data_IF_682793623140
#
_entry.id   IF_682793623140
#
_cell.length_a   1.000
_cell.length_b   1.000
_cell.length_c   1.000
_cell.angle_alpha   90.00
_cell.angle_beta   90.00
_cell.angle_gamma   90.00
#
_symmetry.space_group_name_H-M   'P 1'
#
loop_
_entity.id
_entity.type
_entity.pdbx_description
1 polymer ?
#
# COMPACT_ATOMS: atom_id res chain seq x y z
N UNK A 1 16.32 -20.19 6.26
CA UNK A 1 16.28 -19.95 5.06
C UNK A 1 17.37 -18.88 4.31
N UNK A 2 18.21 -19.34 2.89
CA UNK A 2 18.80 -18.39 3.22
C UNK A 2 18.37 -17.56 1.59
N UNK A 3 18.11 -15.86 1.81
CA UNK A 3 17.16 -15.23 1.06
C UNK A 3 18.72 -14.50 -0.20
N UNK A 4 18.48 -15.05 -1.17
CA UNK A 4 19.06 -13.95 -2.34
C UNK A 4 18.76 -13.12 -2.85
N UNK A 5 19.57 -11.78 -2.97
CA UNK A 5 19.35 -10.78 -3.43
C UNK A 5 19.88 -10.29 -4.87
N UNK A 6 19.21 -9.67 -5.48
CA UNK A 6 19.85 -9.40 -6.99
C UNK A 6 19.37 -7.77 -7.44
N UNK A 7 19.85 -7.28 -7.70
CA UNK A 7 19.83 -5.96 -7.97
C UNK A 7 19.48 -5.45 -9.71
N UNK A 8 18.54 -4.61 -9.72
CA UNK A 8 18.04 -4.88 -11.07
C UNK A 8 17.42 -3.27 -11.51
N UNK A 9 17.69 -2.62 -12.35
CA UNK A 9 17.72 -1.04 -12.79
C UNK A 9 16.28 -0.71 -13.77
N UNK A 10 15.20 -0.90 -12.95
CA UNK A 10 13.63 -0.43 -14.09
C UNK A 10 14.16 0.55 -15.04
N UNK A 11 15.41 1.69 -15.20
CA UNK A 11 15.56 2.79 -16.31
C UNK A 11 16.52 1.54 -17.28
N UNK A 12 17.40 0.38 -16.31
CA UNK A 12 18.07 0.30 -17.67
C UNK A 12 17.28 -1.83 -17.63
N UNK A 13 16.39 -2.03 -18.67
CA UNK A 13 16.21 -3.33 -18.80
C UNK A 13 17.01 -4.44 -19.80
N UNK A 14 18.01 -4.20 -19.68
CA UNK A 14 18.83 -5.07 -20.33
C UNK A 14 19.17 -6.31 -20.59
N UNK A 15 20.04 -7.47 -21.35
CA UNK A 15 19.73 -8.70 -21.56
C UNK A 15 20.13 -9.32 -20.07
N UNK A 16 20.97 -8.66 -19.13
CA UNK A 16 20.74 -8.99 -17.70
C UNK A 16 20.52 -9.28 -16.72
N UNK A 17 19.67 -8.02 -16.73
CA UNK A 17 18.35 -7.59 -16.02
C UNK A 17 17.34 -8.90 -16.64
N UNK A 18 16.67 -8.63 -17.69
CA UNK A 18 15.76 -10.04 -18.49
C UNK A 18 16.23 -11.37 -17.79
N UNK A 19 17.78 -11.88 -18.05
CA UNK A 19 17.90 -13.12 -17.25
C UNK A 19 17.88 -13.01 -15.75
N UNK A 20 18.25 -12.31 -14.82
CA UNK A 20 18.04 -12.51 -13.43
C UNK A 20 16.06 -11.96 -13.43
N UNK A 21 15.30 -11.49 -13.97
CA UNK A 21 13.75 -11.34 -14.25
C UNK A 21 13.13 -12.55 -14.43
N UNK A 22 13.81 -13.14 -15.52
CA UNK A 22 13.32 -15.39 -15.90
C UNK A 22 13.83 -16.26 -14.66
N UNK A 23 14.69 -15.80 -14.39
CA UNK A 23 15.25 -16.44 -12.71
C UNK A 23 14.42 -16.13 -11.70
N UNK A 24 13.76 -15.14 -11.52
CA UNK A 24 13.17 -14.72 -10.65
C UNK A 24 11.44 -14.84 -10.57
N UNK A 25 11.16 -15.35 -11.85
CA UNK A 25 10.02 -15.72 -12.45
C UNK A 25 10.05 -17.53 -12.50
N UNK A 26 11.04 -17.77 -12.40
CA UNK A 26 11.12 -19.41 -12.30
C UNK A 26 10.58 -19.85 -10.49
N UNK A 27 11.21 -19.00 -10.35
CA UNK A 27 11.37 -19.47 -8.53
C UNK A 27 9.64 -19.14 -7.94
N UNK A 28 9.17 -17.93 -8.53
CA UNK A 28 7.52 -17.83 -8.54
C UNK A 28 6.60 -19.13 -8.89
N UNK A 29 6.95 -19.52 -10.40
CA UNK A 29 5.88 -20.92 -10.75
C UNK A 29 6.57 -21.98 -10.36
N UNK A 30 7.65 -22.16 -9.58
CA UNK A 30 8.50 -23.32 -8.53
C UNK A 30 7.74 -23.08 -7.19
N UNK A 31 6.50 -22.20 -6.72
CA UNK A 31 6.30 -21.82 -5.88
C UNK A 31 6.95 -21.10 -4.59
N UNK A 32 7.67 -20.71 -4.64
CA UNK A 32 8.77 -19.53 -4.41
C UNK A 32 8.23 -18.33 -3.69
N UNK A 33 8.79 -17.51 -3.09
CA UNK A 33 8.41 -16.17 -2.77
C UNK A 33 9.43 -15.28 -3.28
N UNK A 34 9.14 -14.15 -4.36
CA UNK A 34 9.92 -13.26 -4.85
C UNK A 34 9.47 -11.73 -4.22
N UNK A 35 10.29 -10.51 -3.52
CA UNK A 35 10.24 -9.44 -3.87
C UNK A 35 10.21 -8.61 -4.25
N UNK A 36 9.79 -7.80 -4.51
CA UNK A 36 9.23 -7.24 -6.07
C UNK A 36 9.33 -5.61 -5.92
N UNK A 37 9.87 -4.68 -6.18
CA UNK A 37 9.58 -2.84 -6.48
C UNK A 37 7.82 -3.13 -7.02
N UNK A 38 7.11 -2.41 -6.78
CA UNK A 38 6.19 -1.39 -7.76
C UNK A 38 6.22 0.17 -7.43
N UNK A 39 5.73 0.68 -8.24
CA UNK A 39 5.60 2.18 -8.23
C UNK A 39 4.72 2.67 -6.86
N UNK A 40 4.15 1.59 -6.21
CA UNK A 40 3.04 2.37 -4.64
C UNK A 40 4.13 1.96 -3.68
N UNK A 41 4.89 0.55 -3.84
CA UNK A 41 5.22 0.31 -2.34
C UNK A 41 6.26 -1.69 -2.70
N UNK A 42 7.27 -1.68 -2.22
CA UNK A 42 7.38 -3.38 -2.50
C UNK A 42 6.61 -3.99 -2.07
N UNK A 43 6.33 -5.46 -2.65
CA UNK A 43 5.74 -6.49 -3.38
C UNK A 43 6.17 -7.70 -2.87
N UNK A 44 5.70 -8.13 -1.93
CA UNK A 44 6.38 -9.95 -1.54
C UNK A 44 5.06 -10.79 -2.44
N UNK A 45 6.01 -11.54 -3.64
CA UNK A 45 4.60 -12.05 -4.36
C UNK A 45 5.07 -13.55 -4.79
N UNK A 46 3.87 -14.41 -4.69
CA UNK A 46 4.06 -15.84 -5.24
C UNK A 46 2.92 -16.22 -6.27
N UNK A 47 3.01 -17.51 -7.31
CA UNK A 47 1.97 -17.89 -8.20
C UNK A 47 0.35 -17.80 -7.44
N UNK A 48 -0.52 -16.86 -7.58
CA UNK A 48 -1.79 -16.96 -7.05
C UNK A 48 -2.59 -17.69 -7.31
N UNK A 49 -2.41 -18.81 -8.32
CA UNK A 49 -3.53 -19.92 -8.19
C UNK A 49 -2.17 -21.08 -7.21
N UNK A 50 -1.49 -20.73 -6.76
CA UNK A 50 -0.75 -22.00 -6.08
C UNK A 50 -1.37 -21.51 -4.51
N UNK A 51 -1.80 -22.31 -4.06
CA UNK A 51 -2.16 -22.26 -2.38
C UNK A 51 -1.68 -22.62 -1.47
N UNK A 52 -0.65 -23.53 -1.78
CA UNK A 52 0.91 -23.57 -0.67
C UNK A 52 1.57 -22.37 -0.44
N UNK A 53 1.83 -21.28 -1.92
CA UNK A 53 2.95 -20.65 -1.89
C UNK A 53 1.67 -19.40 -1.81
N UNK A 54 0.53 -19.00 -2.09
CA UNK A 54 0.01 -17.86 -1.36
C UNK A 54 0.18 -18.06 0.46
N UNK A 55 0.21 -19.21 1.01
CA UNK A 55 -0.42 -19.70 2.49
C UNK A 55 1.55 -19.07 2.80
N UNK A 56 2.53 -19.39 2.61
CA UNK A 56 4.18 -19.20 2.33
C UNK A 56 4.24 -17.58 2.63
N UNK A 57 3.24 -17.25 1.80
CA UNK A 57 3.44 -15.60 2.09
C UNK A 57 2.68 -15.03 3.32
N UNK A 58 1.90 -15.53 3.63
CA UNK A 58 1.03 -15.72 5.20
C UNK A 58 2.05 -15.75 6.14
N UNK A 59 2.81 -16.96 6.12
CA UNK A 59 3.85 -16.81 7.34
C UNK A 59 5.04 -16.36 7.46
N UNK A 60 5.45 -15.95 5.79
CA UNK A 60 6.67 -15.50 5.95
C UNK A 60 6.46 -14.01 6.85
N UNK A 61 4.89 -13.15 6.66
CA UNK A 61 5.14 -12.11 7.12
C UNK A 61 4.23 -11.85 8.44
N UNK A 62 4.29 -12.89 8.92
CA UNK A 62 3.22 -13.00 10.34
C UNK A 62 1.85 -12.19 10.00
N UNK A 63 1.17 -12.61 8.59
CA UNK A 63 -0.06 -11.91 8.13
C UNK A 63 -1.50 -12.88 8.60
N UNK A 64 -2.49 -12.18 9.33
CA UNK A 64 -3.54 -13.32 9.45
C UNK A 64 -3.87 -13.77 8.10
N UNK A 65 -4.49 -15.19 7.90
CA UNK A 65 -4.66 -15.47 6.44
C UNK A 65 -6.24 -15.24 6.19
N UNK A 66 -7.10 -14.52 6.62
CA UNK A 66 -8.59 -13.80 6.43
C UNK A 66 -8.22 -12.25 5.94
N UNK A 67 -7.05 -11.96 6.04
CA UNK A 67 -6.91 -10.72 5.27
C UNK A 67 -6.56 -10.52 3.62
N UNK A 68 -6.93 -10.71 2.43
CA UNK A 68 -6.48 -11.23 1.54
C UNK A 68 -5.76 -10.50 0.24
N UNK A 69 -4.98 -11.05 -0.54
CA UNK A 69 -4.06 -10.79 -1.44
C UNK A 69 -4.67 -10.20 -2.60
N UNK A 70 -3.83 -8.92 -2.98
CA UNK A 70 -4.26 -8.28 -4.20
C UNK A 70 -3.47 -9.59 -5.39
N UNK A 71 -4.10 -9.58 -6.30
CA UNK A 71 -3.54 -10.46 -7.63
C UNK A 71 -2.75 -9.73 -8.69
N UNK A 72 -1.74 -9.67 -8.75
CA UNK A 72 -0.83 -8.52 -9.97
C UNK A 72 -1.12 -9.41 -11.25
N UNK A 73 -1.26 -8.27 -12.29
CA UNK A 73 -1.48 -8.70 -13.54
C UNK A 73 -0.56 -8.35 -14.62
N UNK A 74 -0.26 -8.38 -15.54
CA UNK A 74 0.28 -7.63 -16.82
C UNK A 74 -0.06 -7.62 -17.72
N UNK A 75 -1.47 -7.71 -18.16
CA UNK A 75 -2.62 -7.21 -19.24
C UNK A 75 -3.93 -7.62 -18.95
N UNK A 76 -4.63 -6.83 -19.50
CA UNK A 76 -6.08 -6.35 -19.01
C UNK A 76 -7.01 -8.11 -19.38
N UNK A 77 -6.34 -8.45 -20.39
CA UNK A 77 -7.49 -9.87 -20.86
C UNK A 77 -6.45 -10.79 -19.99
N UNK A 78 -6.30 -10.74 -18.44
CA UNK A 78 -6.30 -11.42 -17.51
C UNK A 78 -6.78 -11.58 -16.49
N UNK A 79 -7.87 -10.61 -16.49
CA UNK A 79 -9.08 -10.20 -16.15
C UNK A 79 -10.60 -10.94 -16.53
N UNK A 80 -10.77 -11.42 -17.51
CA UNK A 80 -11.14 -12.90 -17.80
C UNK A 80 -10.89 -14.37 -17.16
N UNK A 81 -10.14 -14.61 -16.99
CA UNK A 81 -8.68 -15.46 -16.48
C UNK A 81 -9.62 -15.32 -14.85
N UNK A 82 -9.63 -14.42 -14.20
CA UNK A 82 -9.21 -13.81 -12.97
C UNK A 82 -10.71 -14.07 -12.17
N UNK A 83 -11.68 -13.02 -12.98
CA UNK A 83 -12.62 -12.86 -12.63
C UNK A 83 -14.31 -13.52 -13.20
N UNK A 84 -15.51 -13.43 -12.65
CA UNK A 84 -16.58 -13.74 -13.33
C UNK A 84 -17.56 -12.41 -12.82
N UNK A 85 -17.54 -11.77 -14.37
CA UNK A 85 -18.56 -10.67 -13.77
C UNK A 85 -19.88 -11.37 -13.89
N UNK A 86 -20.96 -10.66 -12.77
CA UNK A 86 -21.91 -10.32 -12.65
C UNK A 86 -22.90 -9.91 -14.16
N UNK A 87 -22.34 -8.82 -14.14
CA UNK A 87 -23.40 -8.64 -15.79
C UNK A 87 -22.36 -7.80 -16.91
N UNK A 88 -23.01 -7.09 -18.22
CA UNK A 88 -22.35 -6.29 -18.53
C UNK A 88 -22.18 -4.79 -17.98
N UNK A 89 -23.10 -4.83 -16.97
CA UNK A 89 -22.59 -3.08 -16.37
C UNK A 89 -21.11 -3.28 -15.96
N UNK A 90 -21.23 -4.44 -14.75
CA UNK A 90 -19.95 -4.39 -13.93
C UNK A 90 -18.40 -4.38 -14.89
N UNK A 91 -18.80 -5.66 -16.06
CA UNK A 91 -17.84 -5.09 -16.80
C UNK A 91 -17.77 -4.39 -17.14
N UNK A 92 -18.24 -3.16 -17.72
CA UNK A 92 -17.81 -2.04 -18.90
C UNK A 92 -17.24 -0.99 -17.47
N UNK A 93 -17.81 -1.32 -15.53
CA UNK A 93 -16.93 -0.40 -15.16
C UNK A 93 -15.75 -0.60 -14.87
N UNK A 94 -15.42 -1.97 -14.70
CA UNK A 94 -13.78 -2.76 -14.55
C UNK A 94 -12.71 -2.32 -15.58
N UNK A 95 -13.76 -2.29 -16.66
CA UNK A 95 -12.51 -1.89 -18.00
C UNK A 95 -12.33 -0.62 -18.38
N UNK A 96 -13.58 0.24 -18.23
CA UNK A 96 -13.57 1.83 -18.24
C UNK A 96 -12.42 2.28 -17.10
N UNK A 97 -12.46 2.07 -15.54
CA UNK A 97 -11.87 1.97 -14.78
C UNK A 97 -10.15 1.42 -14.97
N UNK A 98 -10.15 0.63 -15.58
CA UNK A 98 -8.94 -0.08 -15.95
C UNK A 98 -8.33 0.91 -17.04
N UNK A 99 -8.89 0.78 -18.31
CA UNK A 99 -8.66 2.10 -19.42
C UNK A 99 -8.31 3.09 -18.86
N UNK A 100 -8.50 3.96 -17.86
CA UNK A 100 -7.82 5.05 -17.32
C UNK A 100 -6.79 5.63 -16.69
N UNK A 101 -6.76 3.65 -15.55
CA UNK A 101 -6.12 3.87 -14.52
C UNK A 101 -4.86 2.72 -14.66
N UNK A 102 -4.67 1.78 -15.17
CA UNK A 102 -4.01 0.62 -15.40
C UNK A 102 -3.39 1.04 -16.78
N UNK A 103 -1.98 0.84 -16.82
CA UNK A 103 -0.98 0.41 -15.88
C UNK A 103 -1.20 1.15 -14.34
N UNK A 104 -0.84 0.63 -13.33
CA UNK A 104 -1.39 2.44 -12.20
C UNK A 104 -1.77 1.78 -10.88
N UNK A 105 -1.72 2.44 -9.75
CA UNK A 105 -1.82 2.78 -8.85
C UNK A 105 -3.77 2.07 -8.35
N UNK A 106 -4.37 1.54 -9.46
CA UNK A 106 -5.31 1.43 -9.38
C UNK A 106 -5.52 -0.28 -8.86
N UNK A 107 -6.27 -0.58 -7.71
CA UNK A 107 -6.71 -2.22 -7.32
C UNK A 107 -8.60 -2.58 -7.32
N UNK A 108 -8.92 -2.98 -8.46
CA UNK A 108 -10.47 -3.34 -8.91
C UNK A 108 -10.73 -4.70 -7.89
N UNK A 109 -12.01 -4.58 -7.03
CA UNK A 109 -12.41 -5.83 -5.91
C UNK A 109 -13.71 -6.74 -6.81
N UNK A 110 -13.65 -7.56 -7.34
CA UNK A 110 -14.16 -8.02 -8.51
C UNK A 110 -14.66 -9.84 -8.10
N UNK A 111 -16.17 -10.35 -8.25
CA UNK A 111 -15.63 -11.94 -7.89
C UNK A 111 -15.18 -12.27 -8.47
N UNK A 112 -14.93 -13.12 -7.85
CA UNK A 112 -13.17 -14.17 -8.21
C UNK A 112 -13.71 -15.88 -9.15
N UNK A 113 -12.84 -16.42 -10.04
CA UNK A 113 -13.23 -17.52 -10.98
C UNK A 113 -13.26 -18.50 -9.63
N UNK A 114 -13.50 -19.62 -9.68
CA UNK A 114 -13.93 -20.99 -8.86
C UNK A 114 -12.23 -21.26 -8.47
N UNK A 115 -11.65 -21.47 -9.77
CA UNK A 115 -10.17 -22.05 -9.71
C UNK A 115 -9.34 -21.42 -8.89
N UNK A 116 -9.57 -20.09 -8.70
CA UNK A 116 -8.64 -18.92 -7.53
C UNK A 116 -8.71 -19.41 -6.24
N UNK A 117 -7.36 -20.15 -5.62
CA UNK A 117 -7.47 -20.86 -4.26
C UNK A 117 -8.19 -19.84 -3.09
N UNK A 118 -8.64 -20.35 -1.80
CA UNK A 118 -9.53 -19.93 -1.00
C UNK A 118 -8.05 -18.58 0.01
N UNK A 119 -6.95 -19.37 -0.05
CA UNK A 119 -5.94 -18.83 0.33
C UNK A 119 -5.37 -17.41 0.22
N UNK A 120 -5.61 -17.28 -1.49
CA UNK A 120 -5.64 -16.22 -2.25
C UNK A 120 -6.50 -15.04 -1.70
N UNK A 121 -7.58 -15.56 -2.34
CA UNK A 121 -8.56 -14.53 -1.64
C UNK A 121 -8.87 -14.55 -0.35
N UNK A 122 -8.36 -14.81 1.42
CA UNK A 122 -8.67 -14.91 2.56
C UNK A 122 -9.72 -15.59 2.86
N UNK A 123 -10.20 -16.25 1.86
CA UNK A 123 -11.67 -16.75 1.82
C UNK A 123 -12.98 -16.14 1.66
N UNK A 124 -13.10 -14.89 0.83
CA UNK A 124 -13.35 -14.53 0.20
C UNK A 124 -14.30 -14.73 -1.23
N UNK A 125 -15.36 -14.60 -1.90
CA UNK A 125 -15.89 -15.05 -3.32
C UNK A 125 -15.41 -13.73 -4.23
N UNK A 126 -14.52 -12.98 -3.78
CA UNK A 126 -13.94 -11.51 -4.62
C UNK A 126 -12.50 -11.75 -4.38
N UNK A 127 -11.92 -10.91 -5.59
CA UNK A 127 -10.42 -11.25 -5.92
C UNK A 127 -10.33 -9.84 -5.74
N UNK A 128 -9.13 -9.05 -5.39
CA UNK A 128 -8.87 -7.70 -5.76
C UNK A 128 -7.67 -7.89 -6.49
N UNK A 129 -7.67 -6.98 -7.55
CA UNK A 129 -6.64 -7.11 -9.20
C UNK A 129 -6.20 -5.74 -9.31
N UNK A 130 -4.87 -6.04 -9.47
CA UNK A 130 -4.16 -4.61 -9.81
C UNK A 130 -2.96 -4.98 -11.09
N UNK A 131 -2.88 -3.92 -11.82
CA UNK A 131 -2.44 -3.83 -13.33
C UNK A 131 -1.33 -2.82 -12.44
N UNK A 132 0.56 -3.53 -12.15
CA UNK A 132 1.09 -1.66 -11.51
C UNK A 132 1.69 -1.48 -12.68
N UNK A 133 2.38 -0.05 -12.90
CA UNK A 133 3.08 0.35 -13.82
C UNK A 133 4.36 0.47 -13.98
N UNK A 134 4.98 -0.09 -12.84
CA UNK A 134 6.76 -0.84 -12.63
C UNK A 134 7.07 -2.11 -13.48
N UNK A 135 8.00 -1.49 -14.76
CA UNK A 135 8.29 -2.30 -15.36
C UNK A 135 8.77 -3.52 -15.04
N UNK A 136 10.01 -3.88 -13.71
CA UNK A 136 9.97 -4.90 -13.35
C UNK A 136 9.08 -5.62 -13.23
N UNK A 137 8.22 -5.47 -11.96
CA UNK A 137 6.84 -6.07 -11.58
C UNK A 137 5.91 -6.59 -12.84
N UNK A 138 5.79 -5.84 -13.69
CA UNK A 138 5.09 -6.12 -14.95
C UNK A 138 6.04 -7.66 -15.68
N UNK A 139 7.39 -7.21 -16.00
CA UNK A 139 8.20 -8.23 -16.60
C UNK A 139 8.33 -9.64 -15.55
N UNK A 140 8.27 -9.16 -14.43
CA UNK A 140 8.15 -10.44 -13.14
C UNK A 140 6.98 -11.22 -13.17
N UNK A 141 5.66 -10.57 -13.51
CA UNK A 141 4.25 -11.49 -13.57
C UNK A 141 4.30 -11.92 -14.83
N UNK A 142 4.63 -11.69 -16.11
CA UNK A 142 3.91 -11.90 -17.22
C UNK A 142 5.17 -13.44 -17.14
N UNK A 143 6.44 -13.31 -16.55
CA UNK A 143 7.66 -14.41 -16.50
C UNK A 143 7.37 -15.44 -15.74
N UNK A 144 6.45 -15.05 -14.41
CA UNK A 144 5.75 -15.64 -13.53
C UNK A 144 4.48 -16.68 -13.32
N UNK A 145 4.28 -16.53 -14.71
CA UNK A 145 2.71 -17.34 -14.90
C UNK A 145 1.69 -16.37 -15.18
N UNK A 146 1.98 -15.13 -14.98
CA UNK A 146 0.61 -14.07 -15.45
C UNK A 146 0.25 -13.29 -14.14
N UNK A 147 0.02 -14.19 -13.15
CA UNK A 147 -0.38 -13.77 -11.93
C UNK A 147 0.36 -14.49 -10.46
N UNK A 148 0.51 -13.12 -9.95
CA UNK A 148 1.47 -13.21 -8.71
C UNK A 148 0.23 -12.28 -7.52
N UNK A 149 -0.01 -13.04 -6.95
CA UNK A 149 -0.61 -12.75 -5.33
C UNK A 149 0.60 -11.54 -4.51
N UNK A 150 0.04 -10.71 -4.18
CA UNK A 150 1.28 -10.02 -3.30
C UNK A 150 0.76 -8.89 -2.68
N UNK A 151 0.87 -8.91 -1.22
CA UNK A 151 0.71 -7.38 -0.53
C UNK A 151 1.90 -6.87 -0.12
N UNK A 152 1.85 -6.25 0.34
CA UNK A 152 3.36 -5.05 0.83
C UNK A 152 4.50 -6.10 1.63
N UNK A 153 5.86 -6.41 1.07
CA UNK A 153 6.83 -6.70 1.43
C UNK A 153 7.42 -6.40 2.90
N UNK A 154 6.40 -6.08 3.94
CA UNK A 154 6.78 -5.86 5.36
C UNK A 154 6.12 -6.91 6.02
N UNK A 155 6.71 -6.96 7.45
CA UNK A 155 6.21 -7.77 9.05
C UNK A 155 5.08 -7.49 9.06
N UNK A 156 3.90 -7.78 9.41
CA UNK A 156 2.83 -7.44 9.47
C UNK A 156 2.31 -6.56 10.48
N UNK A 157 1.82 -5.43 9.93
CA UNK A 157 1.29 -3.93 11.28
C UNK A 157 2.90 -3.32 11.24
N UNK A 158 4.00 -3.30 10.51
CA UNK A 158 4.89 -2.34 10.50
C UNK A 158 4.61 -1.37 9.32
N UNK A 159 5.12 -0.11 8.95
CA UNK A 159 5.22 0.87 7.79
C UNK A 159 5.55 -0.22 6.30
N UNK A 160 4.42 0.08 5.39
CA UNK A 160 4.71 -0.52 4.35
C UNK A 160 6.39 -0.46 3.32
N UNK A 161 7.02 -0.87 2.64
CA UNK A 161 8.43 -0.68 2.61
C UNK A 161 8.60 -0.29 0.93
N UNK A 162 9.07 1.24 0.91
CA UNK A 162 9.36 2.16 -0.24
C UNK A 162 10.49 2.13 -0.75
N UNK A 163 11.40 1.05 -0.22
CA UNK A 163 12.77 0.74 -0.51
C UNK A 163 12.93 -0.78 -0.22
N UNK A 164 14.02 -0.84 -1.12
CA UNK A 164 14.77 -2.35 -1.03
C UNK A 164 15.59 -2.58 0.43
N UNK A 165 16.11 -1.62 1.16
CA UNK A 165 16.55 -1.86 2.49
C UNK A 165 15.55 -2.01 3.91
N UNK A 166 14.82 -1.58 3.53
CA UNK A 166 13.36 -1.91 4.16
C UNK A 166 12.42 -3.49 4.09
N UNK A 167 13.11 -3.77 2.98
CA UNK A 167 12.52 -5.22 2.55
C UNK A 167 13.27 -6.15 3.10
N UNK A 168 14.56 -5.68 3.25
CA UNK A 168 16.11 -6.66 3.49
C UNK A 168 15.69 -6.61 4.67
N UNK A 169 15.75 -5.83 5.30
CA UNK A 169 15.31 -5.87 6.95
C UNK A 169 14.19 -6.75 7.50
N UNK A 170 12.74 -6.70 6.99
CA UNK A 170 11.61 -7.21 7.44
C UNK A 170 11.46 -8.76 6.76
N UNK A 171 12.48 -9.30 5.15
CA UNK A 171 11.85 -10.35 4.49
C UNK A 171 13.62 -11.18 4.45
N UNK A 172 14.18 -10.84 4.54
CA UNK A 172 15.44 -11.74 4.92
C UNK A 172 15.68 -12.91 5.42
N UNK A 173 16.11 -13.94 5.09
CA UNK A 173 15.85 -15.26 5.92
C UNK A 173 14.08 -15.81 5.66
N UNK A 174 13.23 -15.46 5.12
CA UNK A 174 11.92 -15.33 5.04
C UNK A 174 11.05 -15.62 3.54
N UNK A 175 12.02 -15.29 2.67
CA UNK A 175 11.64 -15.35 1.51
C UNK A 175 12.75 -16.23 0.59
N UNK A 176 12.96 -16.37 -1.07
CA UNK A 176 13.62 -17.26 -1.43
C UNK A 176 14.52 -15.88 -2.42
N UNK A 177 13.88 -14.76 -2.59
CA UNK A 177 14.40 -13.68 -3.56
C UNK A 177 14.04 -12.59 -3.35
N UNK A 178 14.72 -11.33 -3.18
CA UNK A 178 14.21 -10.05 -3.14
C UNK A 178 15.27 -9.37 -4.50
N UNK A 179 14.42 -8.57 -4.96
CA UNK A 179 14.65 -7.61 -6.20
C UNK A 179 14.77 -5.75 -5.29
N UNK A 180 16.28 -5.94 -5.41
CA UNK A 180 16.15 -4.31 -5.08
C UNK A 180 16.46 -3.51 -6.21
N UNK A 181 16.16 -2.98 -5.96
CA UNK A 181 15.78 -1.56 -7.45
C UNK A 181 15.58 -0.21 -6.70
N UNK A 182 15.50 0.87 -7.85
CA UNK A 182 14.64 2.24 -7.14
C UNK A 182 13.67 1.99 -5.95
N UNK A 183 13.88 3.18 -5.42
CA UNK A 183 12.62 3.48 -4.39
C UNK A 183 11.45 3.44 -4.98
N UNK A 184 10.33 3.25 -4.38
CA UNK A 184 9.42 3.59 -5.10
C UNK A 184 8.43 5.16 -5.13
N UNK A 185 7.87 4.92 -5.83
CA UNK A 185 7.86 6.70 -6.88
C UNK A 185 6.05 7.20 -5.95
N UNK A 186 5.49 6.43 -5.74
CA UNK A 186 4.58 6.72 -4.83
C UNK A 186 4.69 7.20 -3.51
N UNK A 187 4.59 6.00 -3.04
CA UNK A 187 5.21 5.95 -1.60
C UNK A 187 3.97 5.46 -0.54
N UNK A 188 2.92 5.45 -1.29
CA UNK A 188 1.62 5.02 -0.41
C UNK A 188 0.84 3.52 -1.58
N UNK A 189 -0.16 2.65 -0.84
CA UNK A 189 -1.09 1.62 -1.30
C UNK A 189 -1.85 2.28 -2.73
N UNK A 190 -1.65 1.11 -3.46
CA UNK A 190 -2.83 1.70 -4.32
C UNK A 190 -4.26 2.23 -4.10
N UNK A 191 -4.88 2.91 -4.72
CA UNK A 191 -6.28 3.18 -4.62
C UNK A 191 -7.35 1.56 -4.63
N UNK A 192 -8.11 1.47 -3.72
CA UNK A 192 -8.93 0.16 -3.55
C UNK A 192 -10.55 0.40 -3.76
N UNK A 193 -11.20 0.08 -5.28
CA UNK A 193 -12.51 0.26 -5.66
C UNK A 193 -13.53 -1.48 -5.49
N UNK A 194 -14.30 -1.25 -4.42
CA UNK A 194 -15.07 -2.81 -4.70
C UNK A 194 -16.07 -2.09 -6.17
N UNK A 195 -16.11 -3.14 -6.88
CA UNK A 195 -17.00 -3.21 -7.78
C UNK A 195 -18.15 -4.12 -7.86
N UNK A 196 -17.94 -5.13 -6.89
CA UNK A 196 -18.71 -6.63 -6.04
C UNK A 196 -20.33 -6.51 -5.87
N UNK A 197 -20.44 -5.06 -5.24
CA UNK A 197 -21.77 -4.56 -4.71
C UNK A 197 -22.23 -3.62 -5.97
N UNK A 198 -23.43 -3.49 -5.62
CA UNK A 198 -24.50 -2.77 -6.28
C UNK A 198 -23.81 -1.45 -6.36
N UNK A 199 -23.92 -0.51 -5.74
CA UNK A 199 -22.99 0.72 -5.58
C UNK A 199 -21.46 0.87 -5.40
N UNK A 200 -20.88 0.78 -6.07
CA UNK A 200 -19.56 1.02 -6.42
C UNK A 200 -18.93 1.82 -5.25
N UNK A 201 -17.77 1.60 -4.43
CA UNK A 201 -17.82 2.16 -3.19
C UNK A 201 -15.77 2.23 -2.83
N UNK A 202 -14.89 3.51 -2.66
CA UNK A 202 -13.77 3.40 -2.41
C UNK A 202 -13.20 2.83 -0.96
N UNK A 203 -12.93 1.71 -0.36
CA UNK A 203 -12.48 0.92 0.11
C UNK A 203 -11.34 1.66 1.39
N UNK A 204 -10.16 2.06 0.43
CA UNK A 204 -9.09 2.35 0.65
C UNK A 204 -8.82 3.52 -0.43
N UNK A 205 -8.57 4.74 -0.10
CA UNK A 205 -8.26 6.29 -1.04
C UNK A 205 -6.74 5.58 -0.93
N UNK A 206 -6.15 6.23 -2.26
CA UNK A 206 -4.82 6.28 -2.24
C UNK A 206 -4.55 7.71 -3.32
N UNK A 207 -3.93 7.58 -4.05
CA UNK A 207 -3.19 8.62 -4.98
C UNK A 207 -4.47 8.69 -5.94
N UNK A 208 -5.05 7.84 -6.75
CA UNK A 208 -6.45 8.35 -7.25
C UNK A 208 -7.53 8.88 -6.32
N UNK A 209 -8.22 9.68 -6.55
CA UNK A 209 -8.96 10.05 -5.60
C UNK A 209 -10.76 9.34 -5.79
N UNK A 210 -11.35 9.38 -4.97
CA UNK A 210 -12.74 9.07 -5.15
C UNK A 210 -13.57 9.95 -5.97
N UNK A 211 -13.14 11.26 -6.29
CA UNK A 211 -13.48 12.06 -7.34
C UNK A 211 -13.58 11.31 -8.86
N UNK A 212 -12.23 11.23 -8.89
CA UNK A 212 -11.47 11.08 -10.17
C UNK A 212 -12.15 9.14 -10.73
N UNK A 213 -12.32 8.67 -9.74
CA UNK A 213 -12.81 7.12 -9.92
C UNK A 213 -14.42 7.53 -10.08
N UNK A 214 -15.50 8.28 -9.13
CA UNK A 214 -16.56 8.38 -9.93
C UNK A 214 -16.90 9.17 -10.76
N UNK A 215 -15.95 10.48 -10.99
CA UNK A 215 -15.92 11.04 -12.56
C UNK A 215 -15.79 9.77 -13.60
N UNK A 216 -14.66 9.25 -14.08
CA UNK A 216 -14.69 7.70 -14.40
C UNK A 216 -16.03 7.04 -14.46
N UNK A 217 -16.97 6.74 -13.83
CA UNK A 217 -17.52 5.71 -13.60
C UNK A 217 -18.76 6.47 -13.75
N UNK A 218 -19.22 8.23 -14.00
CA UNK A 218 -20.52 8.55 -14.19
C UNK A 218 -20.84 9.12 -15.60
N UNK A 219 -19.48 8.90 -16.34
CA UNK A 219 -19.88 8.93 -17.74
C UNK A 219 -20.54 7.86 -18.54
N UNK A 220 -20.60 6.56 -17.52
CA UNK A 220 -21.64 4.90 -17.72
C UNK A 220 -23.06 5.21 -17.06
N UNK A 221 -23.30 6.09 -16.37
CA UNK A 221 -24.52 6.19 -15.84
C UNK A 221 -25.42 7.41 -15.70
N UNK A 222 -25.06 8.08 -16.37
CA UNK A 222 -25.76 9.24 -16.19
C UNK A 222 -26.49 10.57 -15.44
N UNK A 223 -25.96 9.70 -14.04
CA UNK A 223 -26.80 10.21 -13.00
C UNK A 223 -25.55 10.12 -12.16
N UNK A 224 -25.28 11.41 -11.38
CA UNK A 224 -24.79 11.44 -10.04
C UNK A 224 -25.25 10.76 -8.76
N UNK A 225 -24.22 10.11 -8.47
CA UNK A 225 -24.57 9.13 -7.28
C UNK A 225 -24.38 9.97 -6.08
N UNK A 226 -25.07 10.04 -5.22
CA UNK A 226 -25.08 10.81 -3.86
C UNK A 226 -24.54 9.34 -3.16
N UNK A 227 -23.90 9.58 -1.76
CA UNK A 227 -23.48 8.69 -0.51
C UNK A 227 -22.50 7.69 -0.63
N UNK A 228 -21.50 8.08 -0.29
CA UNK A 228 -20.68 7.26 0.21
C UNK A 228 -21.07 6.54 1.86
N UNK A 229 -22.02 5.61 2.45
CA UNK A 229 -21.85 4.88 3.30
C UNK A 229 -20.26 4.51 4.05
N UNK A 230 -20.33 4.75 5.09
CA UNK A 230 -19.00 4.40 6.18
C UNK A 230 -19.34 2.81 6.39
N UNK A 231 -18.69 1.84 5.33
CA UNK A 231 -18.18 0.96 5.21
C UNK A 231 -17.19 0.22 6.53
N UNK A 232 -17.08 0.92 7.74
CA UNK A 232 -16.27 0.27 8.50
C UNK A 232 -16.63 -0.72 9.60
N UNK A 233 -17.94 -1.14 9.11
CA UNK A 233 -18.16 -2.51 9.97
C UNK A 233 -18.55 -3.78 9.44
N UNK A 234 -17.69 -3.91 8.18
CA UNK A 234 -17.24 -5.27 7.99
C UNK A 234 -16.86 -6.16 8.77
N UNK A 235 -17.61 -7.62 8.99
CA UNK A 235 -16.81 -8.43 9.66
C UNK A 235 -15.93 -9.15 9.41
N UNK A 236 -15.69 -9.29 8.00
CA UNK A 236 -14.47 -9.76 7.25
C UNK A 236 -13.77 -8.61 6.28
N UNK A 237 -12.75 -8.41 6.22
CA UNK A 237 -11.76 -7.53 5.61
C UNK A 237 -12.19 -7.85 4.27
N UNK A 238 -12.62 -7.01 3.40
CA UNK A 238 -12.46 -6.89 1.94
C UNK A 238 -11.40 -6.98 1.11
N UNK A 239 -10.47 -5.70 1.36
CA UNK A 239 -9.37 -5.44 1.27
C UNK A 239 -8.24 -5.54 2.47
N UNK A 240 -6.65 -5.54 1.47
CA UNK A 240 -5.49 -5.08 2.96
C UNK A 240 -5.86 -4.06 3.50
N UNK A 241 -5.30 -4.07 4.95
CA UNK A 241 -5.60 -2.27 5.68
C UNK A 241 -6.76 -2.47 6.24
N UNK A 242 -7.96 -3.04 6.23
CA UNK A 242 -9.19 -2.47 6.49
C UNK A 242 -8.87 -3.11 8.40
N UNK A 243 -9.22 -4.08 8.70
CA UNK A 243 -9.10 -4.85 10.48
C UNK A 243 -8.05 -4.30 11.50
N UNK A 244 -7.02 -4.29 11.32
CA UNK A 244 -5.51 -4.59 11.88
C UNK A 244 -5.10 -2.94 11.95
N UNK A 245 -4.56 -3.35 13.25
CA UNK A 245 -3.46 -2.27 13.38
C UNK A 245 -2.12 -2.44 11.88
N UNK A 246 -2.28 -1.18 11.06
CA UNK A 246 -1.43 -1.17 10.46
C UNK A 246 -0.52 -0.12 10.24
N UNK A 247 0.69 0.11 9.40
CA UNK A 247 1.73 1.16 9.39
C UNK A 247 2.45 1.68 10.70
N UNK A 248 1.87 0.81 11.56
CA UNK A 248 2.56 1.36 13.06
C UNK A 248 3.79 1.15 13.41
N UNK A 249 4.71 2.70 13.80
CA UNK A 249 6.02 3.13 14.15
C UNK A 249 6.17 2.10 15.42
N UNK A 250 7.08 1.60 15.72
CA UNK A 250 7.60 1.54 17.41
C UNK A 250 7.11 1.81 18.47
N UNK A 251 7.51 3.58 18.12
CA UNK A 251 7.37 4.65 19.26
C UNK A 251 5.78 4.53 19.31
N UNK A 252 5.22 5.27 19.93
CA UNK A 252 3.86 5.69 20.14
C UNK A 252 3.41 7.37 19.15
N UNK A 253 2.65 7.32 18.88
CA UNK A 253 2.51 7.89 17.35
C UNK A 253 1.08 8.95 17.72
N UNK A 254 1.39 9.99 17.99
CA UNK A 254 0.03 11.12 18.17
C UNK A 254 0.04 12.07 17.52
N UNK A 255 -1.17 11.85 16.26
CA UNK A 255 -1.47 13.46 15.58
C UNK A 255 -2.21 14.36 16.05
N UNK A 256 -1.81 16.04 15.59
CA UNK A 256 -2.56 16.72 16.22
C UNK A 256 -3.45 17.37 14.83
N UNK A 257 -4.54 17.98 15.23
CA UNK A 257 -5.04 18.78 14.36
C UNK A 257 -5.85 19.83 14.64
N UNK A 258 -5.56 20.94 13.62
CA UNK A 258 -5.94 22.48 14.43
C UNK A 258 -5.61 23.78 13.02
N UNK A 259 -5.39 24.88 13.66
CA UNK A 259 -4.47 25.56 13.07
C UNK A 259 -3.76 25.70 13.74
N UNK A 260 -2.52 25.94 12.38
CA UNK A 260 -1.18 26.18 12.59
C UNK A 260 -0.13 26.55 14.13
N UNK A 261 -0.76 27.60 14.24
CA UNK A 261 -0.27 27.96 15.93
C UNK A 261 -0.48 27.26 17.11
N UNK A 262 -1.97 26.64 16.87
CA UNK A 262 -2.62 25.95 17.79
C UNK A 262 -1.73 24.36 17.69
N UNK A 263 -1.66 23.85 16.46
CA UNK A 263 -0.75 22.34 16.36
C UNK A 263 0.55 22.86 16.79
N UNK A 264 1.51 24.01 16.32
CA UNK A 264 2.73 24.21 16.97
C UNK A 264 2.54 24.32 18.40
N UNK A 265 2.17 24.87 18.82
CA UNK A 265 2.09 25.34 20.43
C UNK A 265 1.72 24.23 21.43
N UNK A 266 0.63 23.47 21.30
CA UNK A 266 0.46 21.83 21.51
C UNK A 266 1.94 21.01 21.62
N UNK A 267 1.86 20.80 20.06
CA UNK A 267 2.76 19.76 20.34
C UNK A 267 4.25 20.07 20.88
N UNK A 268 4.64 21.45 21.54
CA UNK A 268 5.84 21.99 21.62
C UNK A 268 5.69 21.51 23.50
N UNK A 269 3.96 22.17 23.43
CA UNK A 269 4.13 21.47 24.93
C UNK A 269 3.72 20.18 25.24
N UNK A 270 3.65 19.21 24.74
CA UNK A 270 3.77 18.24 24.31
C UNK A 270 5.06 17.25 24.45
N UNK A 271 5.90 17.83 23.77
CA UNK A 271 7.54 17.45 23.74
C UNK A 271 8.04 17.96 25.07
N UNK A 272 7.60 19.13 26.02
CA UNK A 272 8.08 19.63 26.89
C UNK A 272 8.40 18.77 27.91
N UNK A 273 6.75 18.56 28.25
CA UNK A 273 6.18 17.32 28.85
C UNK A 273 6.99 16.08 29.09
N UNK A 274 7.74 15.27 28.25
CA UNK A 274 8.11 14.54 28.11
C UNK A 274 9.54 14.26 27.35
N UNK A 275 10.04 14.95 27.11
CA UNK A 275 11.51 15.09 26.32
C UNK A 275 12.74 14.66 27.45
N UNK A 276 12.21 14.91 28.12
CA UNK A 276 13.74 14.26 29.47
C UNK A 276 13.05 13.12 30.13
N UNK A 277 12.30 11.99 29.58
CA UNK A 277 12.35 10.77 30.15
C UNK A 277 12.13 9.84 28.52
N UNK A 278 12.03 10.63 27.73
CA UNK A 278 11.86 9.89 26.34
C UNK A 278 12.49 10.25 25.13
N UNK A 279 12.90 9.61 24.00
CA UNK A 279 13.12 10.13 23.04
C UNK A 279 11.99 10.76 22.23
N UNK A 280 12.10 12.22 21.72
CA UNK A 280 10.71 12.60 21.08
C UNK A 280 11.28 13.21 19.35
N UNK A 281 10.10 12.57 18.94
CA UNK A 281 10.19 13.10 17.50
C UNK A 281 8.82 14.03 16.83
N UNK A 282 9.11 14.62 16.15
CA UNK A 282 7.64 15.45 15.17
C UNK A 282 8.13 15.11 13.89
N UNK A 283 6.88 14.66 13.22
CA UNK A 283 6.38 14.59 11.50
C UNK A 283 6.03 16.01 11.62
N UNK A 284 6.83 16.70 10.76
CA UNK A 284 5.48 18.04 10.31
C UNK A 284 5.66 18.42 8.70
N UNK A 285 5.35 19.46 8.37
CA UNK A 285 5.23 20.47 6.90
C UNK A 285 6.75 20.97 7.15
N UNK A 286 7.34 21.27 6.03
CA UNK A 286 8.34 22.34 5.78
C UNK A 286 8.22 22.93 5.80
N UNK A 287 7.47 23.84 6.00
CA UNK A 287 7.12 25.58 6.46
C UNK A 287 7.39 25.36 8.19
N UNK A 288 6.88 24.44 8.89
CA UNK A 288 6.67 24.57 10.48
C UNK A 288 7.86 23.57 10.91
N UNK A 289 8.79 23.07 9.73
CA UNK A 289 10.06 22.50 10.51
C UNK A 289 10.90 22.92 11.58
N UNK A 290 10.92 24.40 11.59
CA UNK A 290 11.71 24.95 12.30
C UNK A 290 11.08 25.71 13.76
N UNK A 291 9.76 25.36 13.62
CA UNK A 291 9.59 25.86 15.41
C UNK A 291 9.23 24.60 16.41
N UNK A 292 9.57 23.72 15.94
CA UNK A 292 9.73 22.08 16.86
C UNK A 292 11.13 22.45 17.73
N UNK A 293 10.99 21.59 18.88
CA UNK A 293 11.95 21.47 19.97
C UNK A 293 12.19 19.87 20.20
N UNK A 294 11.98 19.19 19.45
CA UNK A 294 11.95 17.65 19.53
C UNK A 294 13.01 17.57 19.42
N UNK A 295 13.41 15.72 19.88
CA UNK A 295 15.23 15.11 19.59
C UNK A 295 15.05 15.31 17.79
N UNK A 296 14.28 15.19 17.17
CA UNK A 296 14.06 14.53 16.04
C UNK A 296 12.98 15.35 15.61
N UNK A 297 13.08 15.44 14.13
CA UNK A 297 12.31 16.51 13.29
C UNK A 297 12.41 16.38 12.13
N UNK A 298 11.19 15.40 11.34
CA UNK A 298 11.47 14.62 10.13
C UNK A 298 10.34 15.80 9.43
N UNK A 299 10.73 16.11 8.09
CA UNK A 299 9.89 16.88 7.41
C UNK A 299 9.22 15.87 6.01
N UNK A 300 8.21 15.71 5.87
CA UNK A 300 7.27 15.25 5.21
C UNK A 300 7.67 15.69 3.99
N UNK A 301 7.04 17.20 3.52
CA UNK A 301 7.14 17.65 2.43
C UNK A 301 6.65 18.70 2.71
N UNK A 302 6.57 19.88 1.89
CA UNK A 302 5.91 21.23 1.49
C UNK A 302 4.36 21.06 1.70
N UNK A 303 3.73 21.54 2.68
CA UNK A 303 1.84 21.51 3.51
C UNK A 303 1.02 21.22 2.05
N UNK A 304 1.62 21.75 1.00
CA UNK A 304 0.58 21.77 -0.13
C UNK A 304 0.88 20.93 -1.45
N UNK A 305 2.14 20.35 -1.02
CA UNK A 305 3.05 19.04 -1.90
C UNK A 305 2.08 17.41 -1.47
N UNK A 306 0.74 17.61 -1.70
CA UNK A 306 0.68 15.93 -0.98
C UNK A 306 1.58 14.78 -1.74
N UNK A 307 2.33 14.87 -2.64
CA UNK A 307 2.52 13.61 -3.65
C UNK A 307 4.21 13.50 -3.07
N UNK A 308 5.05 14.54 -2.58
CA UNK A 308 6.15 14.46 -1.67
C UNK A 308 5.64 14.05 -0.02
N UNK A 309 4.38 14.45 0.62
CA UNK A 309 4.54 13.98 1.68
C UNK A 309 3.99 12.26 1.62
N UNK A 310 3.18 12.03 0.77
CA UNK A 310 2.79 10.60 0.40
C UNK A 310 4.33 9.66 -0.02
N UNK A 311 4.75 9.99 -0.68
CA UNK A 311 5.99 9.57 -0.90
C UNK A 311 7.20 9.44 0.20
N UNK A 312 7.54 9.85 1.17
CA UNK A 312 8.27 10.02 2.18
C UNK A 312 7.47 9.43 3.63
N UNK A 313 6.23 9.25 4.03
CA UNK A 313 5.61 8.84 4.88
C UNK A 313 5.99 7.57 5.47
N UNK A 314 5.89 6.43 4.50
CA UNK A 314 6.57 5.33 5.52
C UNK A 314 7.80 5.26 5.76
N UNK A 315 8.85 5.72 4.78
CA UNK A 315 9.83 6.18 5.14
C UNK A 315 9.98 6.89 6.24
N UNK A 316 9.66 7.82 6.55
CA UNK A 316 10.01 8.47 7.62
C UNK A 316 9.59 7.76 9.02
N UNK A 317 8.24 7.12 8.81
CA UNK A 317 7.79 6.22 10.26
C UNK A 317 8.91 4.86 10.35
N UNK A 318 9.66 4.43 9.15
CA UNK A 318 10.87 3.86 9.88
C UNK A 318 12.27 3.91 10.13
N UNK A 319 12.40 5.47 9.28
CA UNK A 319 13.66 6.19 9.84
C UNK A 319 13.15 6.74 11.27
N UNK A 320 11.93 6.23 12.00
CA UNK A 320 11.97 7.21 13.22
C UNK A 320 12.28 5.79 14.27
N UNK A 321 11.57 4.51 13.70
CA UNK A 321 11.92 3.28 14.66
C UNK A 321 13.33 3.14 14.78
N UNK A 322 14.10 3.53 13.37
CA UNK A 322 15.73 3.10 13.53
C UNK A 322 16.46 4.20 14.08
N UNK A 323 16.20 5.66 14.37
CA UNK A 323 16.42 6.39 15.19
C UNK A 323 15.93 6.31 16.72
N UNK A 324 15.22 5.46 16.84
CA UNK A 324 14.75 4.84 18.38
C UNK A 324 14.04 6.12 19.05
N UNK A 325 12.87 6.52 18.00
CA UNK A 325 11.86 7.63 18.82
C UNK A 325 10.90 6.49 19.57
N UNK A 326 10.98 6.88 21.00
CA UNK A 326 9.46 6.22 21.86
C UNK A 326 8.12 7.17 21.37
N UNK A 327 7.93 8.87 21.35
CA UNK A 327 6.99 9.46 21.47
C UNK A 327 7.15 10.28 19.99
N UNK A 328 6.24 10.11 19.70
CA UNK A 328 5.99 11.16 17.95
C UNK A 328 5.05 11.51 18.07
N UNK A 329 5.09 13.01 17.62
CA UNK A 329 4.25 13.70 17.35
C UNK A 329 3.91 13.86 15.33
N UNK A 330 2.86 14.10 15.14
CA UNK A 330 2.33 14.42 13.82
C UNK A 330 1.67 15.60 13.96
N UNK A 331 1.61 16.75 12.76
CA UNK A 331 0.67 17.29 12.28
C UNK A 331 -0.46 16.83 11.18
N UNK A 332 -1.25 17.01 11.32
CA UNK A 332 -2.17 16.83 10.44
C UNK A 332 -2.29 17.07 8.88
N UNK A 333 -2.58 16.63 7.83
CA UNK A 333 -1.92 16.93 6.68
C UNK A 333 -3.53 16.76 5.58
N UNK A 334 -3.82 17.84 5.89
CA UNK A 334 -5.55 18.09 5.50
C UNK A 334 -5.35 18.77 4.28
N UNK A 335 -4.22 19.38 3.79
CA UNK A 335 -4.57 20.74 2.82
C UNK A 335 -3.75 20.33 1.68
N UNK A 336 -4.49 19.42 0.88
CA UNK A 336 -3.54 18.89 -0.46
C UNK A 336 -4.65 17.49 -0.99
N UNK A 337 -4.10 17.55 -2.68
CA UNK A 337 -4.86 16.53 -3.13
C UNK A 337 -4.90 15.33 -2.36
N UNK A 338 -3.61 14.97 -1.80
CA UNK A 338 -3.90 13.68 -1.24
C UNK A 338 -3.74 12.94 -0.04
N UNK A 339 -4.54 13.98 0.81
CA UNK A 339 -4.94 13.70 2.30
C UNK A 339 -5.56 13.08 2.58
N UNK A 340 -6.69 12.77 1.99
CA UNK A 340 -7.45 11.39 1.81
C UNK A 340 -6.48 10.22 2.57
N UNK A 341 -5.65 10.18 1.26
CA UNK A 341 -4.68 8.86 1.46
C UNK A 341 -3.62 8.94 2.73
N UNK A 342 -2.76 9.97 2.57
CA UNK A 342 -2.11 10.19 3.76
C UNK A 342 -2.26 10.06 5.38
N UNK A 343 -3.67 11.09 5.53
CA UNK A 343 -4.56 10.65 6.83
C UNK A 343 -5.32 9.17 6.91
N UNK A 344 -5.87 8.62 5.99
CA UNK A 344 -6.20 7.21 6.31
C UNK A 344 -5.04 6.58 6.85
N UNK A 345 -3.20 6.39 6.53
CA UNK A 345 -2.35 5.78 6.89
C UNK A 345 -1.85 6.16 7.97
N UNK A 346 -1.90 7.84 8.17
CA UNK A 346 -1.23 8.06 9.29
C UNK A 346 -2.25 8.16 10.99
N UNK A 347 -3.42 8.44 10.81
CA UNK A 347 -4.62 7.94 11.52
C UNK A 347 -4.27 5.94 11.94
N UNK A 348 -4.64 5.52 10.91
CA UNK A 348 -3.98 3.27 11.53
C UNK A 348 -2.63 3.75 11.94
N UNK A 349 -1.30 3.93 11.38
CA UNK A 349 -0.32 4.36 12.30
C UNK A 349 -0.26 4.74 14.28
N UNK A 350 -1.03 5.52 13.66
CA UNK A 350 -1.20 6.04 15.19
C UNK A 350 -2.56 5.39 16.70
N UNK A 351 -3.02 4.61 15.81
CA UNK A 351 -3.61 3.26 16.73
C UNK A 351 -5.34 4.37 16.63
N UNK A 352 -5.74 5.38 15.52
CA UNK A 352 -7.18 6.13 15.93
C UNK A 352 -6.31 7.48 16.75
N UNK A 353 -5.36 7.68 17.16
CA UNK A 353 -5.00 8.60 18.21
C UNK A 353 -4.81 9.88 17.67
N UNK A 354 -6.03 10.78 17.76
CA UNK A 354 -6.14 12.03 17.01
C UNK A 354 -6.45 13.33 17.85
N UNK A 355 -5.52 14.32 18.54
CA UNK A 355 -6.04 15.68 19.41
C UNK A 355 -6.44 16.26 18.11
N UNK A 356 -7.73 17.15 17.95
CA UNK A 356 -8.22 18.00 17.76
C UNK A 356 -8.34 19.09 19.01
N UNK A 357 -7.72 20.43 18.07
CA UNK A 357 -7.42 21.72 18.93
C UNK A 357 -8.55 23.23 18.66
#
# INVERSE_FOLDING_TARGET
MNTEIIKINELNMDAAALRRLIYAGNIIKKGGLVVFPTETVYGIGADAFNKEASSKIYAAKGRPSDNPLIVHIAGLSSLDRLCVFKDDVQRKKALRLAEKFWPGPLTLILPKCKDLPKETSGGLDTVAVRFPSNKIARKLIELGGGFIAAPSANLSGRPSPTDASHCIEDMNGRVDLIIESEDAEIGLESTIVDLSVEASCVLRPGVITAAEIFEALSMTEGKKGEDSEDLSAAEHPKAPGMKYRHYAPKGRLVIYSGTEDRVISSINKAVSEVKNKKKTAVITAKESAACYAADIVKIAGARHDGEEIAHNLFRILRELDDEGAEVIFSEAFYNNKRSEAIMNRLIKAAGGEIIEL
#
